data_IF_509859042434
#
_entry.id   IF_509859042434
#
_cell.length_a   1.000
_cell.length_b   1.000
_cell.length_c   1.000
_cell.angle_alpha   90.00
_cell.angle_beta   90.00
_cell.angle_gamma   90.00
#
_symmetry.space_group_name_H-M   'P 1'
#
loop_
_entity.id
_entity.type
_entity.pdbx_description
1 polymer ?
#
# COMPACT_ATOMS: atom_id res chain seq x y z
N UNK A 1 60.09 27.32 -33.57
CA UNK A 1 59.58 27.44 -32.70
C UNK A 1 58.43 27.11 -31.82
N UNK A 2 58.44 25.42 -32.07
CA UNK A 2 57.01 25.13 -31.46
C UNK A 2 57.49 24.09 -30.86
N UNK A 3 57.43 24.45 -29.52
CA UNK A 3 57.40 22.56 -28.36
C UNK A 3 56.33 23.87 -27.35
N UNK A 4 55.28 22.61 -27.20
CA UNK A 4 54.38 22.07 -26.21
C UNK A 4 53.44 23.42 -25.49
N UNK A 5 51.99 22.92 -26.18
CA UNK A 5 50.96 23.41 -24.95
C UNK A 5 49.89 22.65 -25.02
N UNK A 6 49.70 21.07 -25.56
CA UNK A 6 48.89 20.74 -26.28
C UNK A 6 48.66 19.24 -24.84
N UNK A 7 49.57 19.42 -24.22
CA UNK A 7 49.27 18.30 -22.62
C UNK A 7 48.30 18.71 -21.69
N UNK A 8 47.91 19.79 -21.41
CA UNK A 8 47.48 19.69 -20.28
C UNK A 8 45.42 19.74 -19.80
N UNK A 9 45.22 19.80 -21.55
CA UNK A 9 43.70 20.02 -22.03
C UNK A 9 42.89 18.83 -21.47
N UNK A 10 43.69 17.44 -21.62
CA UNK A 10 43.02 16.28 -22.06
C UNK A 10 42.86 15.66 -20.75
N UNK A 11 43.57 16.17 -19.38
CA UNK A 11 43.69 15.35 -18.21
C UNK A 11 42.41 16.30 -17.02
N UNK A 12 41.89 17.33 -17.52
CA UNK A 12 41.03 17.97 -16.43
C UNK A 12 39.54 17.39 -17.36
N UNK A 13 39.34 17.13 -18.39
CA UNK A 13 38.50 16.55 -18.68
C UNK A 13 37.66 15.05 -18.56
N UNK A 14 38.88 14.02 -18.21
CA UNK A 14 38.91 13.05 -17.59
C UNK A 14 38.23 12.62 -16.08
N UNK A 15 39.02 13.51 -15.44
CA UNK A 15 38.81 13.50 -14.07
C UNK A 15 37.41 14.29 -13.44
N UNK A 16 37.06 15.57 -14.28
CA UNK A 16 35.74 15.74 -14.54
C UNK A 16 34.35 15.08 -15.11
N UNK A 17 34.82 13.91 -15.73
CA UNK A 17 33.74 13.52 -16.51
C UNK A 17 33.55 11.81 -15.23
N UNK A 18 34.69 11.59 -15.09
CA UNK A 18 34.36 10.45 -13.80
C UNK A 18 33.75 11.14 -12.45
N UNK A 19 34.00 11.96 -12.14
CA UNK A 19 33.38 12.86 -10.67
C UNK A 19 31.85 13.55 -11.17
N UNK A 20 31.61 13.39 -12.15
CA UNK A 20 30.40 14.36 -12.86
C UNK A 20 29.56 12.99 -12.88
N UNK A 21 30.07 11.40 -13.74
CA UNK A 21 29.60 10.31 -13.42
C UNK A 21 28.86 9.89 -12.20
N UNK A 22 29.87 9.71 -10.82
CA UNK A 22 29.51 8.82 -9.84
C UNK A 22 28.66 10.52 -9.37
N UNK A 23 28.94 11.28 -8.96
CA UNK A 23 27.86 12.43 -8.71
C UNK A 23 26.11 11.98 -8.78
N UNK A 24 26.50 12.18 -10.78
CA UNK A 24 24.82 11.81 -11.25
C UNK A 24 24.24 10.33 -10.81
N UNK A 25 24.90 9.59 -10.36
CA UNK A 25 24.80 8.14 -10.51
C UNK A 25 24.09 8.22 -8.86
N UNK A 26 25.15 8.90 -7.74
CA UNK A 26 24.44 8.80 -6.66
C UNK A 26 23.13 10.01 -6.83
N UNK A 27 23.25 11.24 -7.42
CA UNK A 27 21.51 11.98 -7.36
C UNK A 27 20.39 10.89 -7.50
N UNK A 28 20.59 10.23 -8.85
CA UNK A 28 19.71 9.13 -9.34
C UNK A 28 19.58 8.28 -8.10
N UNK A 29 20.52 7.32 -7.43
CA UNK A 29 19.64 6.99 -6.83
C UNK A 29 19.00 7.09 -5.74
N UNK A 30 19.78 8.42 -4.97
CA UNK A 30 19.01 9.03 -4.14
C UNK A 30 17.52 9.09 -4.45
N UNK A 31 16.99 9.68 -5.81
CA UNK A 31 15.92 10.15 -6.12
C UNK A 31 15.68 8.97 -6.78
N UNK A 32 15.67 7.62 -6.53
CA UNK A 32 14.69 6.44 -6.72
C UNK A 32 14.62 6.16 -5.52
N UNK A 33 15.70 6.24 -4.70
CA UNK A 33 15.00 5.74 -2.57
C UNK A 33 14.07 6.74 -2.28
N UNK A 34 13.65 7.78 -2.76
CA UNK A 34 12.86 8.71 -2.56
C UNK A 34 11.49 8.92 -3.34
N UNK A 35 11.63 8.36 -4.30
CA UNK A 35 10.21 7.95 -4.78
C UNK A 35 9.82 6.79 -4.59
N UNK A 36 10.66 5.37 -4.34
CA UNK A 36 10.04 4.52 -3.25
C UNK A 36 9.20 4.68 -2.08
N UNK A 37 10.13 5.95 -1.02
CA UNK A 37 9.62 6.30 0.20
C UNK A 37 8.34 6.77 -0.60
N UNK A 38 8.35 7.70 -1.29
CA UNK A 38 6.90 8.39 -1.69
C UNK A 38 5.39 7.39 -2.13
N UNK A 39 6.36 6.84 -2.75
CA UNK A 39 5.44 5.60 -3.33
C UNK A 39 4.51 4.83 -1.90
N UNK A 40 5.11 3.86 -1.29
CA UNK A 40 4.85 3.56 -0.21
C UNK A 40 4.11 4.24 0.59
N UNK A 41 4.23 5.48 0.49
CA UNK A 41 3.68 6.36 1.47
C UNK A 41 2.28 7.07 1.24
N UNK A 42 1.96 6.83 -0.14
CA UNK A 42 0.76 7.06 -0.60
C UNK A 42 0.21 6.31 -0.96
N UNK A 43 0.56 4.73 -1.17
CA UNK A 43 -0.12 3.45 -0.61
C UNK A 43 -0.75 3.29 0.13
N UNK A 44 0.44 3.26 1.30
CA UNK A 44 -0.43 3.55 2.70
C UNK A 44 -1.51 4.32 3.22
N UNK A 45 -0.82 5.34 2.61
CA UNK A 45 -2.36 6.19 2.93
C UNK A 45 -3.63 6.12 2.22
N UNK A 46 -3.59 5.65 0.73
CA UNK A 46 -4.53 4.98 0.23
C UNK A 46 -5.69 3.96 1.35
N UNK A 47 -4.60 3.25 1.41
CA UNK A 47 -4.76 1.48 2.17
C UNK A 47 -5.62 2.06 3.48
N UNK A 48 -5.16 3.35 4.25
CA UNK A 48 -5.21 3.71 5.74
C UNK A 48 -7.01 4.08 5.92
N UNK A 49 -7.27 5.00 4.59
CA UNK A 49 -8.80 5.32 4.17
C UNK A 49 -9.67 3.68 4.24
N UNK A 50 -9.20 2.72 3.88
CA UNK A 50 -10.10 1.82 3.50
C UNK A 50 -10.92 0.96 4.94
N UNK A 51 -11.70 1.89 5.80
CA UNK A 51 -12.27 1.67 7.09
C UNK A 51 -13.27 0.43 7.05
N UNK A 52 -13.83 0.16 5.71
CA UNK A 52 -14.89 -1.13 5.75
C UNK A 52 -13.84 -2.38 5.68
N UNK A 53 -12.98 -2.37 5.06
CA UNK A 53 -11.78 -3.70 5.55
C UNK A 53 -11.45 -3.78 7.02
N UNK A 54 -11.28 -2.87 7.79
CA UNK A 54 -11.02 -2.81 9.08
C UNK A 54 -12.08 -3.09 9.99
N UNK A 55 -13.01 -2.84 9.62
CA UNK A 55 -14.25 -3.01 10.25
C UNK A 55 -14.99 -4.36 10.15
N UNK A 56 -14.84 -5.52 10.78
CA UNK A 56 -15.53 -7.02 11.04
C UNK A 56 -17.25 -6.15 11.24
N UNK A 57 -18.10 -5.71 10.34
CA UNK A 57 -19.53 -5.89 10.65
C UNK A 57 -20.28 -5.70 8.89
N UNK A 58 -20.84 -6.80 9.05
CA UNK A 58 -22.36 -7.04 9.03
C UNK A 58 -22.65 -8.14 9.42
N UNK A 59 -23.88 -8.13 10.49
CA UNK A 59 -24.44 -9.14 10.82
C UNK A 59 -25.68 -9.59 9.99
N UNK A 60 -25.83 -9.64 8.62
CA UNK A 60 -26.60 -10.55 7.70
C UNK A 60 -25.36 -11.24 6.67
N UNK A 61 -24.55 -11.72 6.47
CA UNK A 61 -23.39 -11.89 5.66
C UNK A 61 -24.12 -12.58 4.00
N UNK A 62 -25.23 -13.22 4.50
CA UNK A 62 -26.16 -13.93 3.34
C UNK A 62 -26.47 -13.28 2.14
N UNK A 63 -26.91 -12.34 3.05
CA UNK A 63 -28.17 -11.43 1.86
C UNK A 63 -28.31 -10.04 1.97
N UNK A 64 -26.48 -9.34 2.20
CA UNK A 64 -26.53 -7.84 2.16
C UNK A 64 -25.14 -8.02 1.18
N UNK A 65 -25.73 -7.33 -0.01
CA UNK A 65 -24.45 -6.27 -0.75
C UNK A 65 -24.30 -4.98 -0.30
N UNK A 66 -22.60 -4.64 0.07
CA UNK A 66 -22.67 -3.15 0.88
C UNK A 66 -23.16 -2.61 -0.03
N UNK A 67 -23.42 -1.21 0.38
CA UNK A 67 -23.98 0.09 -0.73
C UNK A 67 -23.28 0.77 -1.64
N UNK A 68 -22.09 1.33 -0.97
CA UNK A 68 -20.99 1.51 -1.81
C UNK A 68 -19.57 0.84 -2.02
N UNK A 69 -18.89 1.38 -3.01
CA UNK A 69 -17.62 1.03 -3.23
C UNK A 69 -17.07 0.81 -1.76
N UNK A 70 -15.89 0.10 -1.69
CA UNK A 70 -15.56 -0.53 -0.69
C UNK A 70 -14.02 -0.69 -0.55
N UNK A 71 -13.53 0.19 -1.85
CA UNK A 71 -11.95 0.02 -1.78
C UNK A 71 -11.82 0.73 -3.34
N UNK A 72 -11.16 1.99 -2.64
CA UNK A 72 -10.44 2.96 -3.82
C UNK A 72 -9.09 2.56 -4.02
N UNK A 73 -8.53 2.79 -5.61
CA UNK A 73 -7.88 2.19 -6.42
C UNK A 73 -7.22 3.46 -7.20
N UNK A 74 -7.16 4.46 -6.75
CA UNK A 74 -6.64 5.91 -7.47
C UNK A 74 -5.11 5.81 -7.29
N UNK A 75 -4.57 5.96 -5.80
CA UNK A 75 -3.35 5.96 -5.76
C UNK A 75 -2.50 4.56 -6.63
N UNK A 76 -3.24 3.70 -6.83
CA UNK A 76 -2.90 2.33 -7.19
C UNK A 76 -2.78 2.55 -8.59
N UNK A 77 -3.51 3.00 -9.12
CA UNK A 77 -3.79 3.31 -10.37
C UNK A 77 -2.81 4.01 -11.40
N UNK A 78 -3.03 5.35 -10.31
CA UNK A 78 -2.36 6.34 -10.82
C UNK A 78 -0.84 5.88 -10.62
N UNK A 79 -0.30 5.29 -9.94
CA UNK A 79 0.82 4.88 -9.79
C UNK A 79 1.45 3.56 -10.49
N UNK A 80 0.84 2.84 -10.85
CA UNK A 80 1.21 1.58 -11.70
C UNK A 80 1.94 1.38 -12.44
N UNK A 81 2.63 2.06 -12.99
CA UNK A 81 4.18 2.06 -13.55
C UNK A 81 5.26 2.59 -12.30
N UNK A 82 5.08 2.74 -11.34
CA UNK A 82 5.93 3.03 -10.56
C UNK A 82 6.25 1.97 -9.39
N UNK A 83 5.06 0.77 -9.50
CA UNK A 83 4.85 -0.62 -8.64
C UNK A 83 6.23 -1.48 -8.53
N UNK A 84 7.25 -0.96 -10.37
CA UNK A 84 7.97 -2.20 -10.29
C UNK A 84 9.23 -1.19 -9.43
N UNK A 85 9.10 -0.72 -9.29
CA UNK A 85 10.37 -0.11 -7.91
C UNK A 85 10.21 -0.09 -6.73
N UNK A 86 9.31 -1.13 -6.26
CA UNK A 86 8.68 -1.71 -5.01
C UNK A 86 10.05 -2.78 -4.74
N UNK A 87 9.77 -3.68 -3.82
CA UNK A 87 10.59 -4.73 -3.53
C UNK A 87 9.52 -5.57 -4.76
N UNK A 88 10.17 -6.99 -4.66
CA UNK A 88 9.39 -7.96 -5.59
C UNK A 88 8.30 -8.45 -4.27
N UNK A 89 8.27 -8.63 -3.21
CA UNK A 89 7.52 -9.20 -1.92
C UNK A 89 6.37 -7.95 -2.02
N UNK A 90 6.56 -6.58 -2.30
CA UNK A 90 5.98 -5.67 -2.12
C UNK A 90 4.92 -5.46 -3.26
N UNK A 91 5.43 -5.53 -4.14
CA UNK A 91 5.21 -5.53 -5.75
C UNK A 91 4.17 -6.69 -6.00
N UNK A 92 4.58 -7.50 -5.16
CA UNK A 92 3.85 -8.75 -5.40
C UNK A 92 2.27 -8.85 -4.30
N UNK A 93 2.26 -8.25 -3.04
CA UNK A 93 1.22 -8.02 -1.77
C UNK A 93 0.21 -6.60 -2.80
N UNK A 94 1.19 -5.53 -3.13
CA UNK A 94 -0.07 -4.29 -3.70
C UNK A 94 -0.85 -5.08 -4.74
N UNK A 95 -0.35 -5.77 -5.94
CA UNK A 95 -0.68 -6.09 -7.52
C UNK A 95 -1.92 -6.98 -6.75
N UNK A 96 -1.95 -7.86 -5.64
CA UNK A 96 -2.49 -9.10 -5.17
C UNK A 96 -3.63 -8.15 -4.41
N UNK A 97 -3.63 -7.34 -3.37
CA UNK A 97 -4.65 -6.72 -3.08
C UNK A 97 -5.46 -5.92 -3.75
N UNK A 98 -4.78 -5.04 -4.91
CA UNK A 98 -5.75 -4.57 -6.07
C UNK A 98 -6.46 -4.59 -6.68
N UNK A 99 -5.53 -6.13 -7.40
CA UNK A 99 -6.43 -7.10 -8.14
C UNK A 99 -7.90 -7.51 -8.02
N UNK A 100 -7.69 -8.38 -6.62
CA UNK A 100 -8.60 -9.09 -5.72
C UNK A 100 -9.78 -8.00 -5.46
N UNK A 101 -9.38 -6.61 -4.73
CA UNK A 101 -10.25 -5.10 -4.71
C UNK A 101 -11.22 -4.92 -5.80
N UNK A 102 -10.20 -4.86 -7.36
CA UNK A 102 -11.46 -4.40 -8.64
C UNK A 102 -12.20 -5.49 -8.89
N UNK A 103 -11.96 -6.67 -8.41
CA UNK A 103 -12.45 -7.77 -8.71
C UNK A 103 -13.86 -7.95 -8.13
N UNK A 104 -13.72 -7.21 -6.60
CA UNK A 104 -15.03 -7.50 -5.97
C UNK A 104 -15.90 -6.43 -5.84
N UNK A 105 -15.75 -5.10 -5.90
CA UNK A 105 -15.79 -4.04 -6.37
C UNK A 105 -17.08 -4.43 -7.99
N UNK A 106 -15.83 -5.12 -8.67
CA UNK A 106 -16.95 -5.40 -9.97
C UNK A 106 -18.14 -6.28 -9.99
N UNK A 107 -17.91 -7.44 -8.85
CA UNK A 107 -18.74 -8.38 -8.18
C UNK A 107 -19.90 -7.62 -7.32
N UNK A 108 -19.65 -7.05 -6.89
CA UNK A 108 -20.60 -5.86 -5.57
C UNK A 108 -21.58 -5.03 -6.90
N UNK A 109 -21.12 -4.25 -7.60
CA UNK A 109 -22.10 -3.54 -8.99
C UNK A 109 -22.63 -4.67 -9.52
N UNK A 110 -21.91 -5.75 -10.27
CA UNK A 110 -23.17 -6.79 -10.85
C UNK A 110 -24.18 -7.34 -10.08
N UNK A 111 -23.60 -7.62 -8.80
CA UNK A 111 -25.04 -7.57 -8.08
C UNK A 111 -26.17 -7.02 -7.49
N UNK A 112 -25.38 -5.31 -7.14
CA UNK A 112 -26.60 -4.46 -6.91
C UNK A 112 -27.00 -3.81 -8.77
N UNK A 113 -27.16 -4.61 -9.51
CA UNK A 113 -27.52 -4.36 -11.10
C UNK A 113 -28.63 -5.36 -10.81
N UNK A 114 -28.13 -6.50 -10.78
CA UNK A 114 -28.98 -7.90 -10.79
C UNK A 114 -30.31 -7.72 -9.63
N UNK A 115 -29.76 -6.98 -8.34
CA UNK A 115 -30.99 -6.42 -7.00
C UNK A 115 -31.63 -5.50 -7.90
N UNK A 116 -31.23 -4.52 -8.19
CA UNK A 116 -32.07 -3.44 -8.97
C UNK A 116 -33.18 -3.73 -10.39
N UNK A 117 -32.79 -5.14 -10.88
CA UNK A 117 -33.63 -5.44 -11.80
C UNK A 117 -34.77 -7.17 -11.21
N UNK A 118 -34.75 -7.50 -9.79
CA UNK A 118 -35.32 -8.69 -9.43
C UNK A 118 -36.42 -7.93 -8.83
N UNK A 119 -37.54 -8.94 -8.76
CA UNK A 119 -38.89 -8.62 -8.55
C UNK A 119 -38.53 -9.21 -6.50
N UNK A 120 -37.52 -10.50 -6.91
CA UNK A 120 -37.20 -10.85 -5.46
C UNK A 120 -35.95 -10.47 -4.80
N UNK A 121 -35.28 -10.00 -4.65
CA UNK A 121 -33.55 -9.52 -4.21
C UNK A 121 -33.69 -10.53 -3.08
N UNK A 122 -34.31 -10.78 -2.45
CA UNK A 122 -34.07 -11.59 -0.84
C UNK A 122 -33.54 -13.22 -1.02
N UNK A 123 -34.02 -13.63 -2.28
CA UNK A 123 -33.38 -14.62 -2.65
C UNK A 123 -31.98 -15.38 -3.29
N UNK A 124 -31.18 -13.73 -3.68
CA UNK A 124 -30.14 -14.45 -4.27
C UNK A 124 -28.99 -14.60 -3.25
N UNK A 125 -28.30 -15.43 -3.47
CA UNK A 125 -27.06 -15.84 -2.46
C UNK A 125 -25.83 -14.99 -3.07
N UNK A 126 -25.53 -14.20 -1.70
CA UNK A 126 -24.51 -13.48 -1.80
C UNK A 126 -22.97 -14.15 -1.04
N UNK A 127 -22.89 -14.97 -0.75
CA UNK A 127 -21.92 -15.70 -0.09
C UNK A 127 -20.44 -15.84 -0.74
N UNK A 128 -20.82 -15.70 -2.13
CA UNK A 128 -19.25 -15.21 -2.74
C UNK A 128 -18.48 -13.80 -2.93
N UNK A 129 -19.39 -13.06 -2.49
CA UNK A 129 -18.80 -11.98 -2.34
C UNK A 129 -18.17 -11.78 -1.12
N UNK A 130 -19.04 -12.35 -0.11
CA UNK A 130 -18.59 -12.26 1.11
C UNK A 130 -17.40 -13.04 1.68
N UNK A 131 -17.21 -14.03 0.84
CA UNK A 131 -16.13 -14.99 1.13
C UNK A 131 -14.44 -14.06 0.13
N UNK A 132 -15.26 -13.44 -0.84
CA UNK A 132 -14.40 -12.48 -1.60
C UNK A 132 -14.09 -11.45 -0.58
N UNK A 133 -14.75 -10.67 0.18
CA UNK A 133 -14.26 -9.70 1.36
C UNK A 133 -13.54 -9.98 2.41
N UNK A 134 -13.66 -11.17 2.53
CA UNK A 134 -12.80 -12.11 3.75
C UNK A 134 -11.32 -12.11 3.45
N UNK A 135 -11.05 -12.82 2.09
CA UNK A 135 -10.25 -13.03 1.33
C UNK A 135 -9.35 -11.37 1.13
N UNK A 136 -10.20 -10.38 0.76
CA UNK A 136 -9.83 -9.03 0.37
C UNK A 136 -8.82 -8.45 1.93
N UNK A 137 -9.70 -8.46 2.53
CA UNK A 137 -8.83 -8.40 4.11
C UNK A 137 -7.56 -8.87 4.65
N UNK A 138 -7.43 -10.38 4.22
CA UNK A 138 -6.02 -10.72 4.33
C UNK A 138 -5.17 -9.94 3.31
N UNK A 139 -5.54 -9.80 2.14
CA UNK A 139 -4.68 -9.55 1.34
C UNK A 139 -4.55 -7.87 1.31
N UNK A 140 -5.36 -7.23 2.35
CA UNK A 140 -4.97 -6.12 2.49
C UNK A 140 -4.28 -5.75 4.33
N UNK A 141 -4.18 -6.57 4.82
CA UNK A 141 -3.40 -6.72 6.35
C UNK A 141 -2.18 -7.30 5.40
N UNK A 142 -1.83 -8.25 4.26
CA UNK A 142 -0.36 -8.46 3.84
C UNK A 142 0.04 -7.51 3.13
N UNK A 143 -0.91 -6.80 2.76
CA UNK A 143 0.17 -5.49 1.76
C UNK A 143 0.53 -4.43 2.60
N UNK A 144 -0.36 -4.27 4.22
CA UNK A 144 0.26 -3.10 4.78
C UNK A 144 1.47 -3.31 5.13
N UNK A 145 1.02 -4.58 5.71
CA UNK A 145 2.56 -5.00 6.47
C UNK A 145 3.91 -4.87 5.88
N UNK A 146 3.96 -5.51 3.80
CA UNK A 146 4.87 -5.70 3.44
C UNK A 146 5.21 -4.16 3.14
N UNK A 147 4.49 -3.63 2.53
CA UNK A 147 4.86 -1.87 2.96
C UNK A 147 5.10 -1.14 3.67
N UNK A 148 4.92 -1.65 5.12
CA UNK A 148 5.58 -1.17 6.12
C UNK A 148 6.71 -1.71 6.37
N UNK A 149 6.73 -3.01 6.79
CA UNK A 149 8.07 -3.41 7.21
C UNK A 149 9.56 -2.71 6.24
N UNK A 150 9.38 -2.09 4.92
CA UNK A 150 10.73 -2.01 4.84
C UNK A 150 10.49 -0.39 4.71
N UNK A 151 9.88 0.54 5.46
CA UNK A 151 9.74 1.67 6.15
C UNK A 151 11.01 1.78 6.80
N UNK A 152 11.72 3.14 7.42
CA UNK A 152 12.57 3.44 8.46
C UNK A 152 11.39 3.33 9.49
N UNK A 153 11.64 3.37 10.55
CA UNK A 153 10.92 3.69 11.58
C UNK A 153 9.99 2.34 11.96
N UNK A 154 9.72 1.57 10.62
CA UNK A 154 8.81 0.50 11.68
C UNK A 154 8.98 -0.15 12.80
N UNK A 155 7.78 -0.10 13.70
CA UNK A 155 8.43 -0.62 15.13
C UNK A 155 7.65 -1.82 14.76
N UNK A 156 8.29 -2.59 15.83
CA UNK A 156 8.51 -4.07 16.16
C UNK A 156 7.19 -4.43 16.89
N UNK A 157 7.04 -3.73 17.72
CA UNK A 157 5.61 -3.78 19.02
C UNK A 157 4.93 -2.21 18.97
N UNK A 158 3.87 -2.93 19.40
CA UNK A 158 3.27 -1.47 19.37
C UNK A 158 2.29 -1.93 20.83
N UNK A 159 1.96 -0.96 21.37
CA UNK A 159 1.05 -0.76 23.02
C UNK A 159 0.02 0.18 22.96
N UNK A 160 -1.04 -0.36 22.90
CA UNK A 160 -2.59 0.57 22.97
C UNK A 160 -2.97 -0.30 24.43
N UNK A 161 -3.34 1.36 25.55
CA UNK A 161 -3.25 1.12 26.57
C UNK A 161 -2.71 -0.15 27.36
N UNK A 162 -3.00 -1.26 27.74
CA UNK A 162 -2.51 -2.07 28.69
C UNK A 162 -2.01 -2.98 27.51
N UNK A 163 -2.51 -3.40 26.62
CA UNK A 163 -1.98 -4.62 25.57
C UNK A 163 -0.76 -4.32 24.62
N UNK A 164 -0.45 -5.78 24.53
CA UNK A 164 0.92 -5.73 23.32
C UNK A 164 0.57 -6.02 22.44
N UNK A 165 1.02 -5.72 21.22
CA UNK A 165 0.52 -6.26 19.95
C UNK A 165 2.33 -6.74 19.18
N UNK A 166 2.30 -7.44 18.51
CA UNK A 166 3.71 -7.29 17.34
C UNK A 166 2.81 -6.94 16.33
N UNK A 167 3.47 -6.18 15.30
CA UNK A 167 3.29 -6.35 13.90
C UNK A 167 3.81 -7.12 13.34
N UNK A 168 2.96 -8.22 13.23
CA UNK A 168 3.13 -9.15 12.26
C UNK A 168 1.95 -9.69 11.55
N UNK A 169 1.64 -11.23 11.03
CA UNK A 169 0.76 -11.64 10.24
C UNK A 169 -0.73 -11.86 11.32
N UNK A 170 -0.36 -11.77 12.64
CA UNK A 170 -1.06 -12.52 13.47
C UNK A 170 -2.13 -11.20 14.26
N UNK A 171 -1.65 -9.70 14.01
CA UNK A 171 -2.26 -8.20 14.37
C UNK A 171 -3.49 -8.22 13.97
N UNK A 172 -4.32 -8.06 15.09
CA UNK A 172 -6.38 -7.83 14.64
C UNK A 172 -5.91 -6.36 13.76
N UNK A 173 -7.09 -7.15 12.79
CA UNK A 173 -7.16 -6.09 11.46
C UNK A 173 -7.74 -4.56 12.19
N UNK A 174 -8.27 -4.50 13.23
CA UNK A 174 -8.69 -3.40 13.54
C UNK A 174 -7.52 -2.09 14.54
N UNK A 175 -6.98 -3.32 14.78
CA UNK A 175 -5.46 -2.23 15.50
C UNK A 175 -4.63 -2.58 14.52
N UNK A 176 -4.43 -2.89 13.28
CA UNK A 176 -3.80 -2.47 12.01
C UNK A 176 -4.09 -1.37 11.60
N UNK A 177 -5.71 -0.44 11.67
CA UNK A 177 -6.09 -0.06 11.05
C UNK A 177 -5.74 1.19 12.07
N UNK A 178 -6.20 0.85 13.27
CA UNK A 178 -5.53 2.20 14.41
C UNK A 178 -4.20 2.63 13.94
N UNK A 179 -3.14 1.69 13.55
CA UNK A 179 -1.94 1.69 13.64
C UNK A 179 -1.44 2.91 12.42
N UNK A 180 -1.84 2.82 11.57
CA UNK A 180 -2.48 3.32 10.16
C UNK A 180 -2.91 4.87 10.52
N UNK A 181 -4.10 5.04 10.91
CA UNK A 181 -4.50 5.92 11.28
C UNK A 181 -4.08 6.80 12.44
N UNK A 182 -3.26 6.62 13.57
CA UNK A 182 -3.21 7.38 14.81
C UNK A 182 -3.46 8.84 14.45
N UNK A 183 -2.15 9.75 13.65
CA UNK A 183 -2.63 10.85 13.70
C UNK A 183 -3.67 11.39 13.62
N UNK A 184 -4.60 10.94 12.70
CA UNK A 184 -6.19 11.60 12.73
C UNK A 184 -7.16 11.00 14.09
N UNK A 185 -6.61 9.56 14.91
CA UNK A 185 -7.41 9.32 15.99
C UNK A 185 -6.90 10.32 17.06
N UNK A 186 -6.07 11.14 17.13
CA UNK A 186 -5.50 11.99 18.48
C UNK A 186 -5.16 11.35 19.81
N UNK A 187 -4.75 9.83 19.17
CA UNK A 187 -4.53 9.07 20.53
C UNK A 187 -3.04 9.21 21.01
N UNK A 188 -3.28 9.53 22.06
CA UNK A 188 -2.14 10.23 23.04
C UNK A 188 -1.62 8.32 23.58
N UNK A 189 -2.17 7.05 23.30
CA UNK A 189 -1.90 6.10 24.18
C UNK A 189 -1.83 4.77 23.47
N UNK A 190 -1.25 5.22 21.54
CA UNK A 190 -0.12 4.60 21.03
C UNK A 190 1.35 4.85 21.16
N UNK A 191 1.67 3.83 21.84
CA UNK A 191 3.21 3.98 21.62
C UNK A 191 3.79 2.75 20.79
N UNK A 192 4.86 3.00 20.36
CA UNK A 192 5.57 2.29 19.29
C UNK A 192 7.11 1.72 20.12
N UNK A 193 7.53 0.84 19.33
CA UNK A 193 8.66 0.13 20.44
C UNK A 193 9.23 -0.59 19.42
N UNK A 194 10.68 -0.66 19.43
CA UNK A 194 11.70 -1.10 18.07
C UNK A 194 12.24 -2.55 18.78
#
# INVERSE_FOLDING_TARGET
MIISSVGSALIGGIAGGVGTYIVQEKIRANKKEEKIRQLRQSLIAELSCLDELANEKSSNYRTQVPGNEIITAEVYKSNSSQISLLTPEEAEAVIRFYTGAILVNQSIQTARDLISQSDNPQLHDYSSINQSLDRIRQDWKSCVLELMSNMEGYPNQIKIEEEEYTLDEDIPTPILWMVLNRDRLGTADITFQN
#
